data_IF_648025820900
#
_entry.id   IF_648025820900
#
_cell.length_a   1.000
_cell.length_b   1.000
_cell.length_c   1.000
_cell.angle_alpha   90.00
_cell.angle_beta   90.00
_cell.angle_gamma   90.00
#
_symmetry.space_group_name_H-M   'P 1'
#
loop_
_entity.id
_entity.type
_entity.pdbx_description
1 polymer ?
#
# COMPACT_ATOMS: atom_id res chain seq x y z
N UNK A 1 15.09 25.82 -1.75
CA UNK A 1 14.76 25.22 -2.85
C UNK A 1 14.49 23.80 -2.62
N UNK A 2 13.45 23.42 -2.30
CA UNK A 2 13.18 22.03 -2.58
C UNK A 2 13.51 21.03 -3.86
N UNK A 3 14.30 19.64 -4.32
CA UNK A 3 14.48 19.14 -5.74
C UNK A 3 13.06 19.31 -6.25
N UNK A 4 12.76 19.51 -7.34
CA UNK A 4 11.95 18.89 -8.19
C UNK A 4 11.03 17.32 -7.92
N UNK A 5 9.95 16.79 -8.10
CA UNK A 5 10.17 15.59 -7.79
C UNK A 5 10.11 14.50 -9.14
N UNK A 6 10.57 13.76 -9.67
CA UNK A 6 11.20 13.22 -10.49
C UNK A 6 9.96 12.48 -10.92
N UNK A 7 9.60 12.51 -12.65
CA UNK A 7 8.50 11.75 -13.17
C UNK A 7 8.85 10.61 -13.43
N UNK A 8 8.43 9.94 -12.76
CA UNK A 8 8.41 8.37 -13.41
C UNK A 8 7.48 7.73 -13.61
N UNK A 9 6.50 8.30 -14.63
CA UNK A 9 5.85 7.90 -15.12
C UNK A 9 6.02 7.04 -15.81
N UNK A 10 6.73 6.94 -17.17
CA UNK A 10 7.29 6.06 -18.12
C UNK A 10 7.62 4.98 -17.97
N UNK A 11 8.48 5.24 -17.01
CA UNK A 11 8.83 4.02 -15.92
C UNK A 11 7.65 2.80 -15.82
N UNK A 12 6.69 3.64 -14.95
CA UNK A 12 5.66 2.60 -14.41
C UNK A 12 4.92 2.07 -15.18
N UNK A 13 4.42 2.62 -16.76
CA UNK A 13 4.09 1.94 -17.62
C UNK A 13 4.61 0.70 -18.72
N UNK A 14 5.96 0.80 -18.15
CA UNK A 14 6.63 -0.09 -18.52
C UNK A 14 7.19 -1.04 -17.76
N UNK A 15 6.39 -1.00 -16.74
CA UNK A 15 6.33 -2.46 -15.48
C UNK A 15 7.68 -2.40 -15.12
N UNK A 16 8.72 -1.44 -15.01
CA UNK A 16 10.25 -1.30 -14.65
C UNK A 16 10.10 -1.33 -12.94
N UNK A 17 11.01 -1.97 -12.05
CA UNK A 17 11.04 -1.50 -10.70
C UNK A 17 11.89 -0.23 -10.93
N UNK A 18 11.23 0.26 -9.69
CA UNK A 18 12.02 1.43 -8.99
C UNK A 18 12.49 1.52 -7.68
N UNK A 19 14.04 2.18 -7.89
CA UNK A 19 14.28 2.78 -5.81
C UNK A 19 14.22 4.05 -6.04
N UNK A 20 13.26 4.59 -5.52
CA UNK A 20 13.26 6.10 -5.23
C UNK A 20 14.88 6.44 -4.36
N UNK A 21 14.69 7.50 -4.97
CA UNK A 21 16.53 8.18 -4.08
C UNK A 21 15.60 9.56 -3.96
N UNK A 22 14.65 10.02 -3.73
CA UNK A 22 14.12 11.29 -3.45
C UNK A 22 12.70 11.58 -4.01
N UNK A 23 12.39 12.54 -4.33
CA UNK A 23 10.87 12.71 -4.67
C UNK A 23 9.87 12.23 -5.97
N UNK A 24 9.30 11.61 -5.86
CA UNK A 24 9.11 11.26 -7.06
C UNK A 24 7.73 11.55 -7.39
N UNK A 25 6.65 11.15 -8.55
CA UNK A 25 5.47 12.00 -9.10
C UNK A 25 5.14 10.64 -10.42
N UNK A 26 4.17 10.13 -10.05
CA UNK A 26 3.12 9.13 -11.17
C UNK A 26 2.30 10.13 -11.20
N UNK A 27 1.84 10.30 -12.69
CA UNK A 27 1.33 11.44 -13.85
C UNK A 27 0.21 10.03 -14.31
N UNK A 28 -0.75 9.60 -13.54
CA UNK A 28 -1.94 8.85 -14.10
C UNK A 28 -2.68 9.04 -15.26
N UNK A 29 -2.76 8.13 -16.30
CA UNK A 29 -3.27 8.64 -17.52
C UNK A 29 -4.93 7.83 -17.43
N UNK A 30 -6.22 8.54 -18.20
CA UNK A 30 -7.33 7.99 -17.66
C UNK A 30 -6.97 6.27 -17.80
N UNK A 31 -8.27 6.02 -16.85
CA UNK A 31 -8.13 4.28 -17.01
C UNK A 31 -7.29 3.83 -15.75
N UNK A 32 -7.16 2.38 -16.35
CA UNK A 32 -6.53 1.55 -14.90
C UNK A 32 -4.85 1.37 -15.96
N UNK A 33 -3.76 1.46 -14.85
CA UNK A 33 -2.42 1.16 -14.98
C UNK A 33 -2.44 -0.06 -13.76
N UNK A 34 -2.54 -1.48 -14.46
CA UNK A 34 -1.39 -2.34 -13.65
C UNK A 34 -0.51 -2.63 -13.61
N UNK A 35 0.60 -2.46 -12.50
CA UNK A 35 1.83 -2.26 -12.46
C UNK A 35 2.22 -3.32 -11.80
N UNK A 36 3.09 -4.41 -12.48
CA UNK A 36 3.87 -5.41 -12.09
C UNK A 36 5.40 -5.16 -11.22
N UNK A 37 5.49 -4.00 -11.29
CA UNK A 37 7.16 -3.83 -11.11
C UNK A 37 6.96 -3.75 -9.66
N UNK A 38 8.38 -3.50 -8.70
CA UNK A 38 8.12 -3.06 -7.53
C UNK A 38 8.84 -1.43 -7.54
N UNK A 39 8.19 -0.84 -6.41
CA UNK A 39 8.59 0.27 -5.89
C UNK A 39 9.62 0.22 -4.52
N UNK A 40 10.70 1.00 -4.42
CA UNK A 40 11.60 0.17 -3.18
C UNK A 40 12.36 1.67 -2.80
N UNK A 41 13.33 1.45 -1.45
CA UNK A 41 14.10 2.93 -1.22
C UNK A 41 13.40 3.87 -0.52
N UNK A 42 13.89 5.37 -0.58
CA UNK A 42 13.82 6.45 0.14
C UNK A 42 13.28 7.64 -0.48
N UNK A 43 12.44 7.86 -0.32
CA UNK A 43 11.88 8.86 -0.78
C UNK A 43 10.50 9.22 -0.52
N UNK A 44 9.73 10.61 -1.35
CA UNK A 44 8.51 10.58 -1.48
C UNK A 44 7.84 10.20 -2.59
N UNK A 45 6.49 9.70 -2.57
CA UNK A 45 5.87 9.36 -3.69
C UNK A 45 4.36 10.20 -4.16
N UNK A 46 4.19 10.59 -5.04
CA UNK A 46 2.70 11.84 -5.72
C UNK A 46 2.04 10.65 -6.74
N UNK A 47 0.66 10.11 -6.60
CA UNK A 47 -0.26 10.16 -7.42
C UNK A 47 -0.91 11.11 -8.03
N UNK A 48 -0.90 11.43 -9.33
CA UNK A 48 -1.69 12.28 -9.53
C UNK A 48 -2.21 12.05 -10.64
N UNK A 49 -3.39 13.05 -11.39
CA UNK A 49 -4.53 12.01 -12.33
C UNK A 49 -3.31 13.82 -13.50
N UNK A 50 -3.22 12.68 -14.87
CA UNK A 50 -2.42 13.65 -16.05
C UNK A 50 -3.72 13.95 -16.81
N UNK A 51 -5.12 12.97 -17.19
CA UNK A 51 -6.06 13.65 -17.14
C UNK A 51 -7.43 12.49 -16.85
N UNK A 52 -8.38 13.42 -16.99
CA UNK A 52 -9.45 12.67 -15.92
C UNK A 52 -9.45 11.82 -14.65
N UNK A 53 -9.72 10.28 -14.18
CA UNK A 53 -9.83 10.10 -12.99
C UNK A 53 -8.38 8.72 -13.40
N UNK A 54 -7.83 8.37 -13.09
CA UNK A 54 -6.50 7.62 -13.30
C UNK A 54 -6.85 6.64 -12.10
N UNK A 55 -6.31 5.08 -12.14
CA UNK A 55 -6.06 4.01 -11.25
C UNK A 55 -5.15 3.14 -10.99
N UNK A 56 -4.35 3.28 -10.30
CA UNK A 56 -2.67 2.62 -10.10
C UNK A 56 -2.80 1.38 -9.28
N UNK A 57 -2.72 0.49 -10.09
CA UNK A 57 -3.18 -1.15 -9.37
C UNK A 57 -1.82 -1.54 -9.05
N UNK A 58 -1.63 -1.99 -8.12
CA UNK A 58 -0.29 -2.93 -8.04
C UNK A 58 -0.30 -4.32 -7.89
N UNK A 59 0.81 -4.97 -7.93
CA UNK A 59 0.06 -6.65 -7.79
C UNK A 59 1.86 -7.35 -6.81
N UNK A 60 2.66 -6.17 -6.60
CA UNK A 60 3.62 -6.64 -5.77
C UNK A 60 3.72 -5.96 -4.70
N UNK A 61 4.55 -6.42 -3.66
CA UNK A 61 5.32 -5.51 -2.98
C UNK A 61 5.82 -4.21 -3.14
N UNK A 62 5.84 -3.09 -2.78
CA UNK A 62 6.54 -1.82 -2.86
C UNK A 62 6.96 -1.26 -1.64
N UNK A 63 7.93 -1.83 -1.25
CA UNK A 63 8.52 -1.18 0.38
C UNK A 63 9.48 0.40 0.09
N UNK A 64 8.90 1.20 0.23
CA UNK A 64 9.71 2.94 0.25
C UNK A 64 9.23 2.97 1.73
N UNK A 65 10.11 4.08 2.21
CA UNK A 65 9.79 4.94 3.13
C UNK A 65 10.55 6.08 3.29
N UNK A 66 10.31 7.49 3.87
CA UNK A 66 10.92 8.45 4.03
C UNK A 66 12.23 8.55 4.17
N UNK A 67 12.58 9.86 3.78
CA UNK A 67 14.33 9.94 3.75
C UNK A 67 14.37 10.02 5.53
N UNK A 68 15.48 9.68 5.42
CA UNK A 68 15.86 9.35 7.28
C UNK A 68 16.11 11.22 7.69
N UNK A 69 15.93 11.68 7.50
CA UNK A 69 16.09 12.83 7.65
C UNK A 69 14.70 13.26 8.19
N UNK A 70 13.53 12.80 7.27
CA UNK A 70 12.31 13.23 7.28
C UNK A 70 11.29 12.32 8.34
N UNK A 71 11.86 11.34 9.02
CA UNK A 71 11.45 10.42 9.99
C UNK A 71 12.02 10.72 11.01
N UNK A 72 10.44 11.56 11.95
CA UNK A 72 10.41 12.13 12.78
C UNK A 72 9.58 11.80 13.99
N UNK A 73 8.70 10.86 13.72
CA UNK A 73 8.07 10.41 14.50
C UNK A 73 8.61 8.93 15.33
N UNK A 74 8.57 9.09 16.65
CA UNK A 74 8.95 8.02 17.65
C UNK A 74 7.75 7.50 18.35
N UNK A 75 8.55 5.90 18.54
CA UNK A 75 7.37 5.02 19.33
C UNK A 75 8.28 4.76 20.58
N UNK A 76 8.14 4.46 21.50
CA UNK A 76 8.43 4.17 23.10
C UNK A 76 7.17 3.22 23.41
N UNK A 77 7.62 2.00 23.79
CA UNK A 77 7.24 1.02 24.10
C UNK A 77 7.49 1.05 25.84
N UNK A 78 6.49 1.24 26.61
CA UNK A 78 6.62 1.43 28.36
C UNK A 78 5.84 -0.39 28.91
N UNK A 79 6.94 -1.08 29.23
CA UNK A 79 6.09 -2.24 30.18
C UNK A 79 5.94 -1.83 31.72
N UNK A 80 4.94 -2.69 31.75
CA UNK A 80 4.36 -2.01 33.14
C UNK A 80 4.35 -3.45 34.20
N UNK A 81 4.91 -3.59 35.24
CA UNK A 81 5.25 -4.96 35.64
C UNK A 81 3.75 -5.74 36.09
N UNK A 82 3.30 -6.99 36.08
CA UNK A 82 2.09 -7.67 35.75
C UNK A 82 1.05 -6.70 35.55
N UNK A 83 1.15 -6.02 34.36
CA UNK A 83 -0.24 -4.76 34.03
C UNK A 83 -0.13 -5.05 32.39
N UNK A 84 1.10 -5.74 31.52
CA UNK A 84 1.51 -5.74 30.28
C UNK A 84 2.31 -4.33 29.74
N UNK A 85 1.74 -3.91 28.45
CA UNK A 85 2.88 -2.96 27.79
C UNK A 85 2.01 -1.93 27.17
N UNK A 86 2.55 -0.40 27.10
CA UNK A 86 1.72 0.81 26.09
C UNK A 86 2.62 0.95 25.10
N UNK A 87 2.16 1.62 23.96
CA UNK A 87 3.03 2.26 22.96
C UNK A 87 2.71 3.65 22.63
N UNK A 88 3.15 4.59 23.17
CA UNK A 88 3.38 6.12 22.78
C UNK A 88 4.20 6.41 21.72
N UNK A 89 3.36 7.37 21.14
CA UNK A 89 3.70 8.09 19.78
C UNK A 89 3.93 9.58 19.88
N UNK A 90 5.57 10.01 19.32
CA UNK A 90 5.21 11.36 19.38
C UNK A 90 6.00 12.00 17.84
N UNK A 91 5.84 12.85 17.75
CA UNK A 91 6.06 13.58 16.41
C UNK A 91 4.82 12.83 15.57
N UNK A 92 5.08 13.48 14.12
CA UNK A 92 4.23 13.09 12.68
C UNK A 92 5.32 13.00 11.62
N UNK A 93 5.32 11.73 11.04
CA UNK A 93 5.79 11.86 9.81
C UNK A 93 5.27 12.61 8.75
N UNK A 94 5.87 13.04 7.51
CA UNK A 94 5.43 13.53 6.36
C UNK A 94 4.44 12.44 6.20
N UNK A 95 3.82 12.99 4.89
CA UNK A 95 3.32 11.78 3.99
C UNK A 95 4.33 11.18 3.12
N UNK A 96 4.33 9.85 3.15
CA UNK A 96 5.57 9.17 2.02
C UNK A 96 5.29 9.27 0.59
N UNK A 97 3.28 8.58 0.71
CA UNK A 97 2.55 8.55 -0.15
C UNK A 97 1.65 9.87 -0.27
N UNK A 98 1.60 10.37 -1.17
CA UNK A 98 0.11 10.95 -1.17
C UNK A 98 -0.62 10.64 -2.81
N UNK A 99 -1.70 10.69 -2.52
CA UNK A 99 -2.70 10.40 -3.39
C UNK A 99 -3.72 11.25 -4.03
N UNK A 100 -3.44 12.09 -4.85
CA UNK A 100 -4.55 13.30 -5.02
C UNK A 100 -5.71 12.94 -5.75
N UNK A 101 -6.74 13.77 -5.33
CA UNK A 101 -8.39 13.56 -5.80
C UNK A 101 -8.17 13.73 -7.51
N UNK A 102 -9.33 12.63 -7.39
CA UNK A 102 -9.42 11.75 -9.18
C UNK A 102 -8.23 10.53 -9.32
N UNK A 103 -7.77 10.16 -8.08
CA UNK A 103 -6.75 8.84 -8.42
C UNK A 103 -7.26 7.42 -7.48
N UNK A 104 -7.61 6.55 -8.17
CA UNK A 104 -7.43 5.49 -7.48
C UNK A 104 -6.15 4.45 -7.57
N UNK A 105 -5.58 4.54 -5.73
CA UNK A 105 -4.60 3.44 -5.55
C UNK A 105 -5.28 2.14 -4.86
N UNK A 106 -5.07 0.82 -5.63
CA UNK A 106 -5.10 0.04 -5.82
C UNK A 106 -4.13 -1.46 -5.31
N UNK A 107 -4.69 -1.83 -4.08
CA UNK A 107 -3.50 -2.83 -3.71
C UNK A 107 -4.35 -4.14 -3.95
N UNK A 108 -3.50 -4.76 -4.99
CA UNK A 108 -3.93 -6.02 -5.27
C UNK A 108 -4.73 -6.42 -6.50
N UNK A 109 -5.02 -7.57 -6.69
CA UNK A 109 -6.50 -7.91 -7.69
C UNK A 109 -7.34 -9.23 -7.47
N UNK A 110 -7.16 -9.41 -6.00
CA UNK A 110 -7.39 -10.70 -5.22
C UNK A 110 -7.49 -11.70 -6.17
N UNK A 111 -6.79 -11.85 -7.17
CA UNK A 111 -6.30 -13.18 -7.97
C UNK A 111 -5.01 -13.86 -8.07
N UNK A 112 -4.73 -14.72 -8.75
CA UNK A 112 -3.23 -15.54 -8.71
C UNK A 112 -2.20 -14.15 -9.55
N UNK A 113 -2.87 -13.19 -10.25
CA UNK A 113 -1.87 -12.18 -10.85
C UNK A 113 -0.85 -11.82 -9.23
N UNK A 114 -1.79 -11.67 -8.20
CA UNK A 114 -1.33 -10.86 -7.04
C UNK A 114 0.48 -11.84 -6.14
N UNK A 115 1.42 -11.41 -6.72
CA UNK A 115 2.63 -11.71 -6.04
C UNK A 115 3.16 -11.47 -5.03
N UNK A 116 2.76 -12.24 -3.96
CA UNK A 116 2.81 -10.56 -2.52
C UNK A 116 2.71 -9.43 -2.47
N UNK A 117 1.23 -9.01 -2.84
CA UNK A 117 1.41 -7.35 -2.96
C UNK A 117 1.45 -6.52 -1.65
N UNK A 118 1.86 -7.12 -0.59
CA UNK A 118 1.00 -6.65 0.42
C UNK A 118 1.79 -5.52 1.72
N UNK A 119 3.00 -5.20 1.31
CA UNK A 119 4.25 -4.16 2.49
C UNK A 119 4.40 -3.14 1.73
N UNK A 120 3.54 -2.14 1.65
CA UNK A 120 3.91 -0.29 2.17
C UNK A 120 4.57 -0.13 3.62
N UNK A 121 5.26 -1.17 3.58
CA UNK A 121 6.16 -1.46 4.85
C UNK A 121 7.52 -0.51 4.83
N UNK A 122 8.07 0.09 5.73
CA UNK A 122 9.06 0.55 6.80
C UNK A 122 8.87 0.88 8.17
N UNK A 123 9.48 0.35 9.07
CA UNK A 123 9.61 0.72 9.92
C UNK A 123 10.68 2.07 9.97
N UNK A 124 10.41 3.19 10.50
CA UNK A 124 11.66 4.69 10.57
C UNK A 124 12.45 3.75 11.06
N UNK A 125 13.94 4.09 10.30
CA UNK A 125 15.52 3.68 10.94
C UNK A 125 15.31 4.18 12.52
N UNK A 126 14.79 5.14 12.72
CA UNK A 126 15.09 5.76 13.92
C UNK A 126 14.33 4.80 15.40
N UNK A 127 13.18 3.89 15.04
CA UNK A 127 12.76 3.32 15.86
C UNK A 127 12.61 2.18 16.13
N UNK A 128 13.13 1.67 17.58
CA UNK A 128 13.60 0.12 17.83
C UNK A 128 12.39 -0.65 18.01
N UNK A 129 10.82 0.14 17.63
CA UNK A 129 10.12 -0.70 17.03
C UNK A 129 9.83 -1.78 16.34
N UNK A 130 11.11 -2.01 15.52
CA UNK A 130 10.91 -3.22 14.61
C UNK A 130 11.08 -4.65 15.82
N UNK A 131 11.84 -3.96 16.87
CA UNK A 131 11.90 -5.32 18.08
C UNK A 131 10.92 -5.30 18.85
N UNK A 132 9.82 -4.57 19.25
CA UNK A 132 9.16 -4.61 20.29
C UNK A 132 7.37 -5.42 20.02
N UNK A 133 7.31 -5.95 19.05
CA UNK A 133 6.59 -6.99 18.69
C UNK A 133 6.29 -7.06 17.15
N UNK A 134 7.08 -6.67 16.23
CA UNK A 134 6.79 -7.27 15.08
C UNK A 134 6.89 -5.51 13.90
N UNK A 135 7.18 -5.42 12.58
CA UNK A 135 7.23 -4.08 12.06
C UNK A 135 5.81 -3.23 12.42
N UNK A 136 6.74 -1.94 12.86
CA UNK A 136 5.27 -1.25 13.18
C UNK A 136 6.00 -0.33 11.75
N UNK A 137 4.85 -0.17 11.63
CA UNK A 137 4.69 0.89 10.04
C UNK A 137 4.36 2.44 10.31
N UNK A 138 5.19 2.98 10.41
CA UNK A 138 5.09 4.72 10.92
C UNK A 138 4.99 5.88 9.21
N UNK A 139 4.59 4.71 8.11
CA UNK A 139 4.58 5.69 6.74
C UNK A 139 3.29 6.20 7.13
N UNK A 140 2.98 8.09 6.97
CA UNK A 140 1.91 8.31 6.54
C UNK A 140 1.48 8.01 5.03
N UNK A 141 0.33 7.81 4.52
CA UNK A 141 -0.32 8.10 3.32
C UNK A 141 -1.52 9.06 3.65
N UNK A 142 -1.12 10.28 2.87
CA UNK A 142 -1.96 11.38 2.45
C UNK A 142 -3.05 10.96 1.59
N UNK A 143 -4.23 10.43 1.98
CA UNK A 143 -4.99 9.81 0.48
C UNK A 143 -6.52 11.37 0.63
N UNK A 144 -6.54 11.39 -0.46
CA UNK A 144 -7.07 12.41 -1.10
C UNK A 144 -8.04 11.82 -2.59
N UNK A 145 -7.98 10.89 -2.62
CA UNK A 145 -7.94 10.09 -3.64
C UNK A 145 -9.22 9.25 -3.11
N UNK A 146 -8.92 7.57 -3.47
CA UNK A 146 -9.11 6.41 -2.85
C UNK A 146 -8.52 5.36 -3.44
N UNK A 147 -8.24 4.48 -1.76
CA UNK A 147 -7.04 3.30 -2.04
C UNK A 147 -8.44 2.30 -1.95
N UNK A 148 -8.19 1.72 -2.64
CA UNK A 148 -9.04 0.27 -2.88
C UNK A 148 -7.88 -1.32 -2.58
N UNK A 149 -8.69 -1.93 -1.27
CA UNK A 149 -7.85 -3.08 -0.77
C UNK A 149 -8.70 -4.18 -1.37
N UNK A 150 -7.90 -4.80 -2.35
CA UNK A 150 -8.48 -6.05 -3.13
C UNK A 150 -7.28 -7.24 -3.42
N UNK A 151 -6.58 -7.70 -1.90
CA UNK A 151 -5.92 -8.44 -1.98
C UNK A 151 -6.34 -9.44 -0.67
N UNK A 152 -6.69 -10.85 -0.59
CA UNK A 152 -6.47 -11.69 0.20
C UNK A 152 -5.59 -11.89 0.80
N UNK A 153 -4.35 -11.26 0.62
CA UNK A 153 -3.16 -11.77 1.37
C UNK A 153 -2.71 -10.32 2.52
N UNK A 154 -2.10 -10.49 3.31
CA UNK A 154 -2.19 -9.69 5.12
C UNK A 154 -1.64 -8.12 4.01
N UNK A 155 -2.37 -6.94 4.39
CA UNK A 155 -1.78 -5.44 4.07
C UNK A 155 -1.47 -5.26 4.96
N UNK A 156 -0.21 -4.28 5.16
CA UNK A 156 0.13 -3.79 5.77
C UNK A 156 0.54 -2.50 5.71
N UNK A 157 -0.73 -1.38 6.25
CA UNK A 157 -0.61 0.02 6.20
C UNK A 157 -0.26 0.78 7.20
N UNK A 158 0.56 1.86 7.20
CA UNK A 158 0.67 3.03 8.18
C UNK A 158 -0.08 3.59 8.77
N UNK A 159 -0.05 4.69 9.05
CA UNK A 159 -1.46 6.22 9.04
C UNK A 159 -1.61 6.47 7.94
N UNK A 160 -3.20 6.49 7.56
CA UNK A 160 -4.00 7.02 6.41
C UNK A 160 -4.44 8.24 7.30
N UNK A 161 -3.65 9.60 6.50
CA UNK A 161 -4.68 10.55 6.64
C UNK A 161 -5.60 11.54 5.50
N UNK A 162 -5.95 12.35 5.46
CA UNK A 162 -6.78 13.00 4.85
C UNK A 162 -8.08 12.88 4.24
N UNK A 163 -9.13 12.85 3.39
CA UNK A 163 -10.26 13.41 3.08
C UNK A 163 -10.72 12.12 2.39
N UNK A 164 -10.17 11.41 1.61
CA UNK A 164 -9.99 10.43 0.50
C UNK A 164 -10.95 9.38 1.25
N UNK A 165 -11.58 8.16 -0.01
CA UNK A 165 -12.32 7.18 0.58
C UNK A 165 -11.52 6.01 0.92
N UNK A 166 -11.54 4.95 1.56
CA UNK A 166 -10.66 3.91 2.03
C UNK A 166 -11.95 2.32 1.66
N UNK A 167 -11.56 1.65 0.23
CA UNK A 167 -12.58 0.67 0.25
C UNK A 167 -12.30 -0.11 0.12
N UNK A 168 -12.98 -1.67 0.71
CA UNK A 168 -12.44 -3.00 0.37
C UNK A 168 -12.98 -3.17 -0.63
N UNK A 169 -12.48 -4.33 -1.68
CA UNK A 169 -13.23 -4.52 -2.76
C UNK A 169 -13.82 -5.81 -2.22
N UNK A 170 -15.21 -6.15 -3.21
CA UNK A 170 -15.63 -7.47 -2.84
C UNK A 170 -14.77 -8.87 -2.85
N UNK A 171 -14.96 -9.34 -2.05
CA UNK A 171 -14.23 -11.12 -2.34
C UNK A 171 -13.47 -11.58 -1.49
N UNK A 172 -12.18 -9.88 -0.80
CA UNK A 172 -11.09 -9.88 -0.24
C UNK A 172 -11.05 -11.14 0.63
N UNK A 173 -12.08 -11.40 1.36
CA UNK A 173 -11.92 -11.92 3.11
C UNK A 173 -12.50 -13.31 2.64
N UNK A 174 -12.58 -13.87 2.29
CA UNK A 174 -13.59 -14.98 2.17
C UNK A 174 -12.67 -16.37 3.48
N UNK A 175 -14.10 -16.69 4.24
CA UNK A 175 -13.79 -18.04 5.15
C UNK A 175 -13.28 -18.79 3.91
N UNK A 176 -12.66 -19.75 4.07
CA UNK A 176 -12.02 -21.21 3.21
C UNK A 176 -13.38 -21.68 3.59
N UNK A 177 -14.44 -22.12 3.02
CA UNK A 177 -15.64 -22.91 3.15
C UNK A 177 -17.05 -22.28 3.13
N UNK A 178 -16.88 -21.22 2.15
CA UNK A 178 -18.60 -21.21 1.71
C UNK A 178 -18.28 -21.25 -0.04
N UNK A 179 -18.03 -22.30 -0.29
CA UNK A 179 -18.77 -23.11 -1.76
C UNK A 179 -20.42 -22.53 -1.76
N UNK A 180 -20.91 -22.11 -2.74
CA UNK A 180 -22.20 -22.13 -2.45
C UNK A 180 -22.66 -23.63 -2.62
N UNK A 181 -23.24 -23.91 -1.50
CA UNK A 181 -23.85 -25.06 -1.75
C UNK A 181 -24.84 -25.70 -2.77
N UNK A 182 -24.69 -25.86 -3.83
CA UNK A 182 -25.02 -25.81 -5.72
C UNK A 182 -24.77 -26.06 -6.55
N UNK A 183 -23.62 -26.33 -6.73
CA UNK A 183 -23.07 -26.59 -8.00
C UNK A 183 -22.19 -27.68 -8.15
N UNK A 184 -23.20 -28.55 -7.52
CA UNK A 184 -22.63 -30.29 -8.20
C UNK A 184 -23.17 -29.83 -9.37
N UNK A 185 -22.34 -30.19 -10.70
CA UNK A 185 -22.15 -30.72 -12.04
C UNK A 185 -23.46 -31.30 -11.99
N UNK A 186 -24.77 -31.49 -12.22
CA UNK A 186 -25.16 -32.84 -13.04
C UNK A 186 -24.99 -32.90 -14.51
N UNK A 187 -23.90 -34.19 -14.16
CA UNK A 187 -23.27 -34.41 -15.73
C UNK A 187 -22.18 -35.19 -15.39
N UNK A 188 -23.03 -36.79 -14.69
CA UNK A 188 -22.43 -37.49 -15.68
C UNK A 188 -22.71 -39.06 -15.19
N UNK A 189 -23.78 -39.27 -15.30
CA UNK A 189 -24.51 -40.37 -15.36
C UNK A 189 -24.67 -41.05 -17.00
N UNK A 190 -24.24 -41.83 -17.47
CA UNK A 190 -25.15 -42.78 -18.60
C UNK A 190 -24.53 -42.37 -20.08
N UNK A 191 -23.31 -42.95 -20.56
CA UNK A 191 -23.75 -44.52 -21.57
C UNK A 191 -22.37 -44.98 -21.90
N UNK A 192 -22.17 -46.70 -22.25
CA UNK A 192 -21.01 -47.34 -22.49
C UNK A 192 -19.93 -47.47 -21.63
#
# INVERSE_FOLDING_TARGET
MAPAATDITADILANRDITLTGAAVIKLPAGTTTYTGVISGQGTLRLTPAAGTGTLTITRASTFTLPAAQQVQVVKKTVYPGAGYALTRSGLNPPVLTIDPGVTFQIGTNTSADSSPNVIATADSKNDAGLINGEINLNNILNNGTIVLSSAQFVLLGQISGSGSIVQAPDVWLVAGLEPAGQRRHGDAEHL
#
